data_IF_521079835355
#
_entry.id   IF_521079835355
#
_cell.length_a   1.000
_cell.length_b   1.000
_cell.length_c   1.000
_cell.angle_alpha   90.00
_cell.angle_beta   90.00
_cell.angle_gamma   90.00
#
_symmetry.space_group_name_H-M   'P 1'
#
loop_
_entity.id
_entity.type
_entity.pdbx_description
1 polymer ?
#
# COMPACT_ATOMS: atom_id res chain seq x y z
N UNK A 1 49.08 -22.99 44.98
CA UNK A 1 47.43 -23.87 45.18
C UNK A 1 46.01 -22.77 44.99
N UNK A 2 46.03 -22.72 43.39
CA UNK A 2 44.78 -21.92 43.26
C UNK A 2 43.52 -22.33 42.63
N UNK A 3 42.31 -22.53 42.94
CA UNK A 3 41.63 -23.32 42.22
C UNK A 3 40.66 -22.19 40.76
N UNK A 4 40.55 -23.01 39.70
CA UNK A 4 40.25 -22.55 38.78
C UNK A 4 39.00 -22.37 38.45
N UNK A 5 38.34 -21.24 38.47
CA UNK A 5 36.93 -21.01 38.00
C UNK A 5 36.56 -21.77 36.26
N UNK A 6 35.51 -22.96 36.42
CA UNK A 6 34.84 -23.15 35.27
C UNK A 6 33.93 -22.23 34.85
N UNK A 7 34.02 -21.22 33.83
CA UNK A 7 32.88 -20.77 33.25
C UNK A 7 31.74 -21.53 32.16
N UNK A 8 30.30 -21.60 32.97
CA UNK A 8 29.57 -22.70 32.47
C UNK A 8 29.06 -21.69 31.36
N UNK A 9 28.99 -22.03 29.86
CA UNK A 9 28.08 -21.12 28.98
C UNK A 9 26.75 -22.15 28.84
N UNK A 10 25.78 -21.00 29.37
CA UNK A 10 24.18 -21.26 29.09
C UNK A 10 23.96 -20.50 27.95
N UNK A 11 23.50 -21.68 26.82
CA UNK A 11 22.93 -21.67 26.32
C UNK A 11 21.04 -21.05 26.30
N UNK A 12 20.59 -19.83 25.86
CA UNK A 12 19.49 -19.09 26.24
C UNK A 12 18.72 -20.07 24.83
N UNK A 13 18.11 -20.34 24.94
CA UNK A 13 17.20 -21.40 23.85
C UNK A 13 15.89 -20.10 24.06
N UNK A 14 15.38 -19.64 23.24
CA UNK A 14 14.47 -18.69 22.78
C UNK A 14 12.98 -19.89 22.45
N UNK A 15 12.61 -20.22 23.59
CA UNK A 15 11.16 -20.32 23.41
C UNK A 15 9.90 -19.84 22.99
N UNK A 16 9.68 -19.89 21.49
CA UNK A 16 8.70 -19.13 20.87
C UNK A 16 7.82 -19.94 21.19
N UNK A 17 6.67 -19.53 22.35
CA UNK A 17 5.79 -19.68 23.06
C UNK A 17 4.31 -19.92 21.99
N UNK A 18 3.74 -20.77 20.86
CA UNK A 18 2.84 -20.85 20.18
C UNK A 18 2.03 -20.79 21.12
N UNK A 19 0.80 -20.12 21.52
CA UNK A 19 -0.25 -19.64 22.09
C UNK A 19 -1.41 -20.64 21.24
N UNK A 20 -1.57 -21.97 21.68
CA UNK A 20 -2.51 -22.89 21.62
C UNK A 20 -4.19 -22.13 22.47
N UNK A 21 -4.49 -21.73 21.84
CA UNK A 21 -5.76 -21.11 21.80
C UNK A 21 -6.93 -22.82 22.20
N UNK A 22 -6.73 -23.18 22.81
CA UNK A 22 -8.08 -24.49 23.29
C UNK A 22 -9.08 -24.06 23.20
N UNK A 23 -9.65 -23.95 21.97
CA UNK A 23 -11.21 -23.40 22.22
C UNK A 23 -12.11 -24.82 22.50
N UNK A 24 -12.59 -25.38 23.07
CA UNK A 24 -13.56 -26.79 23.37
C UNK A 24 -14.49 -26.15 22.18
N UNK A 25 -14.68 -27.07 21.18
CA UNK A 25 -16.01 -27.31 21.02
C UNK A 25 -16.64 -26.97 19.20
N UNK A 26 -15.89 -27.30 18.61
CA UNK A 26 -16.18 -27.44 17.25
C UNK A 26 -15.16 -27.52 16.25
N UNK A 27 -14.52 -28.26 15.32
CA UNK A 27 -13.27 -28.62 14.81
C UNK A 27 -13.75 -27.74 13.26
N UNK A 28 -12.90 -26.70 12.99
CA UNK A 28 -13.07 -25.84 11.84
C UNK A 28 -12.01 -26.56 10.79
N UNK A 29 -12.95 -27.05 9.68
CA UNK A 29 -12.25 -28.18 8.76
C UNK A 29 -11.97 -27.27 7.12
N UNK A 30 -10.57 -27.63 7.27
CA UNK A 30 -10.07 -26.75 5.98
C UNK A 30 -10.19 -27.87 4.47
N UNK A 31 -11.08 -28.83 5.18
CA UNK A 31 -10.88 -30.01 4.66
C UNK A 31 -10.62 -30.49 2.34
N UNK A 32 -11.52 -29.19 2.09
CA UNK A 32 -11.38 -29.21 0.66
C UNK A 32 -11.19 -28.03 -0.51
N UNK A 33 -10.44 -27.12 0.41
CA UNK A 33 -9.72 -26.33 0.20
C UNK A 33 -7.91 -26.40 0.33
N UNK A 34 -7.29 -26.76 -1.16
CA UNK A 34 -5.49 -26.62 -0.79
C UNK A 34 -4.86 -25.40 -0.93
N UNK A 35 -4.28 -25.08 -0.32
CA UNK A 35 -3.67 -23.40 -0.78
C UNK A 35 -2.63 -23.49 -1.74
N UNK A 36 -2.87 -22.17 -2.19
CA UNK A 36 -1.91 -21.98 -3.31
C UNK A 36 -0.77 -22.41 -3.34
N UNK A 37 0.16 -23.27 -4.49
CA UNK A 37 1.18 -23.35 -4.38
C UNK A 37 2.16 -22.43 -5.15
N UNK A 38 2.42 -21.57 -4.47
CA UNK A 38 3.03 -20.03 -5.08
C UNK A 38 4.62 -19.91 -3.64
N UNK A 39 4.78 -18.46 -3.76
CA UNK A 39 5.18 -18.06 -3.00
C UNK A 39 4.28 -17.45 -1.74
N UNK A 40 3.53 -18.53 -1.14
CA UNK A 40 2.55 -18.04 0.03
C UNK A 40 3.13 -18.50 1.40
N UNK A 41 1.83 -18.19 2.42
CA UNK A 41 2.50 -18.57 4.05
C UNK A 41 0.85 -20.03 4.00
N UNK A 42 1.03 -20.61 5.24
CA UNK A 42 -0.17 -21.02 4.94
C UNK A 42 -1.80 -20.64 5.12
N UNK A 43 -2.68 -21.81 4.97
CA UNK A 43 -4.07 -21.31 5.09
C UNK A 43 -4.89 -20.75 6.42
N UNK A 44 -5.33 -20.12 6.65
CA UNK A 44 -6.04 -19.22 7.92
C UNK A 44 -7.45 -19.17 7.73
N UNK A 45 -7.69 -20.00 8.59
CA UNK A 45 -9.53 -19.81 8.85
C UNK A 45 -9.66 -20.58 9.97
N UNK A 46 -10.66 -19.99 10.75
CA UNK A 46 -11.23 -20.11 12.12
C UNK A 46 -12.80 -19.80 11.99
N UNK A 47 -13.42 -19.88 10.80
CA UNK A 47 -14.71 -19.97 10.28
C UNK A 47 -15.52 -21.45 11.38
N UNK A 48 -16.43 -21.62 11.38
CA UNK A 48 -17.70 -22.78 11.77
C UNK A 48 -18.12 -23.88 11.06
N UNK A 49 -17.91 -23.67 9.96
CA UNK A 49 -17.84 -24.98 8.77
C UNK A 49 -16.49 -24.96 8.00
N UNK A 50 -16.72 -26.02 6.95
CA UNK A 50 -15.49 -26.23 6.07
C UNK A 50 -15.50 -24.85 5.16
N UNK A 51 -14.03 -23.89 4.49
CA UNK A 51 -14.48 -23.36 3.70
C UNK A 51 -14.44 -24.16 2.38
N UNK A 52 -14.95 -23.10 1.60
CA UNK A 52 -15.33 -23.34 0.39
C UNK A 52 -14.95 -22.33 -0.69
N UNK A 53 -14.09 -21.75 -0.38
CA UNK A 53 -13.69 -20.23 -1.17
C UNK A 53 -12.36 -19.90 -0.22
N UNK A 54 -11.12 -19.13 -1.22
CA UNK A 54 -10.14 -18.92 -0.69
C UNK A 54 -9.91 -16.98 -1.33
N UNK A 55 -9.80 -16.15 -0.22
CA UNK A 55 -9.06 -15.24 -0.49
C UNK A 55 -7.70 -14.88 -0.22
N UNK A 56 -7.41 -14.32 -0.97
CA UNK A 56 -5.44 -14.37 -1.43
C UNK A 56 -4.84 -12.70 -1.05
N UNK A 57 -3.80 -12.61 -0.26
CA UNK A 57 -3.45 -11.15 -0.57
C UNK A 57 -2.20 -11.47 -1.20
N UNK A 58 -1.32 -10.46 -2.11
CA UNK A 58 -0.51 -10.54 -2.71
C UNK A 58 0.31 -9.13 -2.51
N UNK A 59 1.21 -9.35 -1.43
CA UNK A 59 1.80 -8.19 -1.25
C UNK A 59 3.76 -8.65 -1.10
N UNK A 60 4.43 -7.12 -0.84
CA UNK A 60 5.81 -7.67 -0.16
C UNK A 60 5.66 -7.72 0.91
N UNK A 61 6.37 -9.45 1.54
CA UNK A 61 6.43 -9.77 2.64
C UNK A 61 8.18 -9.73 3.54
N UNK A 62 9.08 -9.23 2.71
CA UNK A 62 10.03 -9.34 2.85
C UNK A 62 10.89 -8.16 2.87
N UNK A 63 12.37 -7.70 3.49
CA UNK A 63 13.16 -6.54 3.85
C UNK A 63 12.22 -5.53 4.03
N UNK A 64 12.31 -3.87 3.72
CA UNK A 64 11.59 -2.63 4.22
C UNK A 64 10.29 -2.99 4.19
N UNK A 65 9.83 -3.30 3.93
CA UNK A 65 7.95 -3.81 3.27
C UNK A 65 7.73 -4.70 4.55
N UNK A 66 8.50 -5.65 4.82
CA UNK A 66 7.44 -6.84 5.65
C UNK A 66 6.94 -6.54 6.94
N UNK A 67 6.83 -5.49 7.71
CA UNK A 67 6.12 -4.97 8.74
C UNK A 67 4.67 -4.39 8.58
N UNK A 68 5.22 -3.12 7.33
CA UNK A 68 3.90 -2.72 6.94
C UNK A 68 3.16 -3.89 6.33
N UNK A 69 3.40 -5.36 5.23
CA UNK A 69 2.46 -5.59 4.98
C UNK A 69 2.57 -6.80 6.15
N UNK A 70 2.85 -7.03 6.74
CA UNK A 70 2.38 -8.33 8.10
C UNK A 70 0.92 -7.53 8.67
N UNK A 71 0.56 -5.81 8.92
CA UNK A 71 0.10 -5.38 9.42
C UNK A 71 -1.39 -5.56 8.51
N UNK A 72 -1.23 -5.38 6.86
CA UNK A 72 -2.16 -5.38 6.36
C UNK A 72 -2.69 -6.23 6.21
N UNK A 73 -1.78 -8.11 6.24
CA UNK A 73 -2.41 -8.94 6.50
C UNK A 73 -3.39 -9.69 7.92
N UNK A 74 -2.46 -8.85 8.88
CA UNK A 74 -3.39 -8.52 10.48
C UNK A 74 -4.70 -8.17 10.52
N UNK A 75 -4.61 -6.97 9.63
CA UNK A 75 -6.12 -6.66 9.14
C UNK A 75 -7.38 -7.14 8.77
N UNK A 76 -6.32 -7.55 7.26
CA UNK A 76 -7.41 -8.71 6.42
C UNK A 76 -8.25 -9.78 7.53
N UNK A 77 -7.01 -10.39 8.60
CA UNK A 77 -7.67 -11.52 9.30
C UNK A 77 -8.59 -10.82 10.33
N UNK A 78 -8.29 -9.69 11.06
CA UNK A 78 -9.29 -9.46 11.88
C UNK A 78 -10.50 -8.95 11.01
N UNK A 79 -10.66 -8.62 9.77
CA UNK A 79 -11.97 -8.21 9.04
C UNK A 79 -12.49 -9.67 8.73
N UNK A 80 -11.98 -10.65 8.24
CA UNK A 80 -12.45 -11.79 8.29
C UNK A 80 -12.89 -12.63 9.42
N UNK A 81 -12.71 -12.09 10.61
CA UNK A 81 -12.94 -12.91 11.58
C UNK A 81 -13.95 -12.06 12.19
N UNK A 82 -13.89 -10.49 12.10
CA UNK A 82 -15.37 -9.82 12.16
C UNK A 82 -16.81 -10.13 11.60
N UNK A 83 -16.33 -10.61 10.76
CA UNK A 83 -17.30 -11.33 9.36
C UNK A 83 -17.69 -12.90 9.66
N UNK A 84 -16.93 -13.48 10.67
CA UNK A 84 -17.31 -14.67 11.19
C UNK A 84 -16.29 -16.03 10.02
N UNK A 85 -15.57 -15.32 9.23
CA UNK A 85 -15.11 -15.88 7.84
C UNK A 85 -15.90 -16.58 7.13
N UNK A 86 -16.69 -15.73 6.69
CA UNK A 86 -18.22 -16.13 5.71
C UNK A 86 -18.49 -14.59 5.02
N UNK A 87 -18.99 -15.66 3.73
CA UNK A 87 -19.55 -14.61 2.68
C UNK A 87 -21.15 -14.81 2.84
N UNK A 88 -21.72 -14.36 4.07
CA UNK A 88 -23.30 -14.84 4.22
C UNK A 88 -23.12 -16.04 4.63
N UNK A 89 -24.71 -16.59 5.20
CA UNK A 89 -24.80 -18.08 5.52
C UNK A 89 -24.33 -18.84 5.18
N UNK A 90 -23.85 -18.95 3.36
CA UNK A 90 -23.38 -20.35 2.99
C UNK A 90 -22.47 -20.28 2.00
N UNK A 91 -20.90 -19.53 2.26
CA UNK A 91 -19.98 -19.58 1.43
C UNK A 91 -18.87 -19.05 2.64
N UNK A 92 -18.39 -19.98 3.53
CA UNK A 92 -17.33 -19.92 3.88
C UNK A 92 -15.96 -19.56 3.24
N UNK A 93 -15.16 -18.90 3.79
CA UNK A 93 -14.03 -18.14 3.05
C UNK A 93 -12.77 -17.82 3.98
N UNK A 94 -11.52 -18.71 3.24
CA UNK A 94 -10.16 -19.40 3.98
C UNK A 94 -9.39 -18.14 3.76
N UNK A 95 -8.60 -17.94 4.28
CA UNK A 95 -7.35 -16.83 3.86
C UNK A 95 -5.82 -17.14 3.56
N UNK A 96 -5.09 -16.93 2.38
CA UNK A 96 -3.86 -17.09 2.13
C UNK A 96 -2.73 -15.98 1.94
N UNK A 97 -1.86 -15.45 2.83
CA UNK A 97 -0.84 -14.49 2.36
C UNK A 97 0.03 -14.86 1.71
N UNK A 98 0.33 -14.38 0.42
CA UNK A 98 1.46 -15.04 -0.84
C UNK A 98 2.41 -13.47 -0.69
N UNK A 99 3.29 -13.77 -0.98
CA UNK A 99 4.63 -12.75 -1.28
C UNK A 99 4.76 -12.33 -2.67
N UNK A 100 5.07 -11.41 -2.90
CA UNK A 100 5.45 -10.33 -4.21
C UNK A 100 7.11 -9.81 -4.29
N UNK A 101 7.67 -10.47 -3.42
CA UNK A 101 8.77 -9.25 -2.74
C UNK A 101 10.49 -9.96 -3.01
N UNK A 102 11.44 -9.72 -3.34
CA UNK A 102 12.50 -10.07 -3.13
C UNK A 102 12.88 -10.53 -1.33
N UNK A 103 13.73 -11.21 -1.59
CA UNK A 103 14.14 -11.50 -0.21
C UNK A 103 15.27 -10.58 0.98
N UNK A 104 15.92 -9.89 -0.23
CA UNK A 104 16.47 -8.95 0.66
C UNK A 104 16.27 -7.36 0.55
N UNK A 105 16.09 -6.88 -0.02
CA UNK A 105 15.35 -5.57 -0.48
C UNK A 105 13.85 -4.87 -0.33
N UNK A 106 12.49 -6.39 -0.65
CA UNK A 106 11.12 -6.19 -0.14
C UNK A 106 10.55 -5.11 -1.64
N UNK A 107 11.77 -5.01 -2.47
CA UNK A 107 11.02 -4.65 -3.94
C UNK A 107 9.89 -6.09 -4.43
N UNK A 108 9.08 -5.46 -5.20
CA UNK A 108 8.34 -6.66 -5.49
C UNK A 108 8.77 -6.86 -6.96
N UNK A 109 8.93 -8.06 -7.74
CA UNK A 109 9.50 -8.34 -8.09
C UNK A 109 8.76 -9.35 -9.52
N UNK A 110 9.03 -8.63 -10.79
CA UNK A 110 7.81 -9.28 -12.33
C UNK A 110 8.04 -10.59 -12.22
N UNK A 111 8.21 -11.40 -11.58
CA UNK A 111 8.58 -12.83 -12.13
C UNK A 111 7.80 -13.44 -10.97
N UNK A 112 7.52 -13.11 -9.66
CA UNK A 112 6.78 -13.00 -8.81
C UNK A 112 4.73 -12.77 -8.87
N UNK A 113 5.19 -11.31 -9.38
CA UNK A 113 3.78 -11.37 -9.86
C UNK A 113 3.29 -12.18 -10.66
N UNK A 114 3.72 -12.15 -11.67
CA UNK A 114 3.62 -12.95 -12.46
C UNK A 114 3.17 -14.85 -12.64
N UNK A 115 4.05 -15.26 -11.98
CA UNK A 115 3.26 -16.57 -11.31
C UNK A 115 2.31 -17.01 -10.09
N UNK A 116 2.51 -15.60 -9.03
CA UNK A 116 1.58 -15.98 -8.59
C UNK A 116 -0.29 -15.32 -8.89
N UNK A 117 0.07 -14.42 -9.91
CA UNK A 117 -1.46 -14.06 -10.54
C UNK A 117 -2.18 -15.33 -11.64
N UNK A 118 -0.63 -16.57 -12.10
CA UNK A 118 -1.27 -17.15 -12.81
C UNK A 118 -1.93 -18.45 -11.91
N UNK A 119 -1.18 -18.72 -10.48
CA UNK A 119 -1.88 -19.64 -9.56
C UNK A 119 -3.38 -19.21 -9.52
N UNK A 120 -3.43 -18.08 -8.83
CA UNK A 120 -4.82 -17.35 -8.74
C UNK A 120 -5.66 -17.84 -9.50
N UNK A 121 -5.70 -17.55 -10.93
CA UNK A 121 -6.15 -17.43 -12.10
C UNK A 121 -6.67 -19.12 -12.27
N UNK A 122 -5.69 -19.49 -12.26
CA UNK A 122 -6.17 -21.26 -12.43
C UNK A 122 -6.98 -21.97 -11.49
N UNK A 123 -6.86 -21.51 -9.88
CA UNK A 123 -7.34 -22.16 -9.34
C UNK A 123 -8.85 -21.38 -8.64
N UNK A 124 -9.74 -22.50 -9.29
CA UNK A 124 -11.37 -22.38 -9.21
C UNK A 124 -11.63 -22.08 -7.79
N UNK A 125 -10.84 -22.15 -6.37
CA UNK A 125 -11.69 -21.85 -5.17
C UNK A 125 -10.73 -20.37 -4.96
N UNK A 126 -10.04 -20.05 -5.56
CA UNK A 126 -9.74 -18.46 -5.24
C UNK A 126 -10.50 -17.48 -5.98
N UNK A 127 -11.43 -17.04 -4.77
CA UNK A 127 -12.84 -16.24 -5.30
C UNK A 127 -12.35 -14.40 -4.95
N UNK A 128 -11.12 -13.89 -5.07
CA UNK A 128 -10.49 -12.56 -5.16
C UNK A 128 -9.10 -12.65 -4.62
N UNK A 129 -8.22 -11.69 -4.97
CA UNK A 129 -7.29 -10.94 -4.70
C UNK A 129 -7.54 -10.03 -3.67
N UNK A 130 -6.43 -9.37 -2.45
CA UNK A 130 -6.41 -8.17 -1.98
C UNK A 130 -4.82 -7.97 -2.63
N UNK A 131 -5.06 -7.03 -3.12
CA UNK A 131 -3.81 -6.81 -3.47
C UNK A 131 -3.16 -5.65 -4.98
N UNK A 132 -2.53 -4.99 -5.57
CA UNK A 132 -1.46 -5.47 -4.72
C UNK A 132 -0.74 -3.98 -3.83
N UNK A 133 0.46 -4.36 -3.13
CA UNK A 133 0.79 -3.18 -2.85
C UNK A 133 1.38 -2.29 -3.91
N UNK A 134 2.55 -2.57 -4.57
CA UNK A 134 3.16 -1.64 -5.68
C UNK A 134 2.22 -2.08 -7.16
N UNK A 135 1.82 -0.84 -7.79
CA UNK A 135 1.40 -0.47 -8.81
C UNK A 135 2.07 -1.48 -10.01
N UNK A 136 3.42 -1.68 -10.39
CA UNK A 136 4.10 -2.11 -11.07
C UNK A 136 3.31 -3.77 -10.96
N UNK A 137 3.30 -4.45 -10.08
CA UNK A 137 2.74 -5.71 -10.01
C UNK A 137 1.60 -5.66 -10.01
N UNK A 138 0.51 -4.69 -10.03
CA UNK A 138 -0.46 -4.86 -10.40
C UNK A 138 -0.64 -4.78 -11.69
N UNK A 139 0.19 -3.99 -12.46
CA UNK A 139 0.09 -4.46 -14.00
C UNK A 139 0.46 -5.37 -14.81
N UNK A 140 0.91 -6.13 -13.71
CA UNK A 140 0.85 -7.90 -14.41
C UNK A 140 -0.14 -8.50 -14.16
N UNK A 141 -0.79 -7.93 -12.53
CA UNK A 141 -1.72 -9.53 -12.15
C UNK A 141 -3.07 -8.94 -12.87
N UNK A 142 -3.58 -7.87 -12.83
CA UNK A 142 -4.75 -7.60 -13.45
C UNK A 142 -5.43 -8.41 -14.67
N UNK A 143 -4.24 -8.10 -16.44
CA UNK A 143 -4.52 -8.65 -16.90
C UNK A 143 -4.49 -10.64 -17.33
N UNK A 144 -3.97 -10.88 -16.36
CA UNK A 144 -3.80 -12.25 -16.18
C UNK A 144 -5.12 -12.76 -15.51
N UNK A 145 -5.47 -12.22 -13.95
CA UNK A 145 -6.59 -12.19 -13.44
C UNK A 145 -8.10 -11.75 -14.16
N UNK A 146 -7.66 -10.94 -15.00
CA UNK A 146 -8.99 -10.33 -15.62
C UNK A 146 -9.75 -11.78 -16.99
N UNK A 147 -8.39 -12.35 -17.30
CA UNK A 147 -8.93 -13.70 -18.40
C UNK A 147 -9.05 -14.72 -17.85
N UNK A 148 -8.62 -14.79 -16.46
CA UNK A 148 -9.28 -16.28 -15.53
C UNK A 148 -10.90 -16.95 -16.05
N UNK A 149 -10.15 -18.14 -15.54
CA UNK A 149 -12.37 -18.95 -16.01
C UNK A 149 -13.08 -18.08 -14.70
N UNK A 150 -14.29 -18.14 -15.23
CA UNK A 150 -15.43 -17.72 -14.55
C UNK A 150 -15.89 -16.38 -14.18
N UNK A 151 -15.13 -15.59 -15.25
CA UNK A 151 -15.52 -13.98 -16.04
C UNK A 151 -14.51 -13.20 -15.08
N UNK A 152 -13.25 -13.91 -14.86
CA UNK A 152 -12.01 -12.92 -14.29
C UNK A 152 -11.95 -13.14 -12.94
N UNK A 153 -10.90 -13.06 -12.04
CA UNK A 153 -10.69 -13.21 -10.19
C UNK A 153 -10.80 -11.67 -10.17
N UNK A 154 -11.92 -11.45 -9.15
CA UNK A 154 -11.95 -9.41 -9.07
C UNK A 154 -10.75 -9.08 -7.79
N UNK A 155 -10.05 -8.25 -7.62
CA UNK A 155 -8.89 -8.18 -7.35
C UNK A 155 -9.22 -6.37 -6.54
N UNK A 156 -8.48 -6.30 -5.42
CA UNK A 156 -9.26 -4.68 -4.56
C UNK A 156 -7.79 -4.85 -4.27
N UNK A 157 -7.37 -3.19 -4.62
CA UNK A 157 -5.88 -3.38 -3.82
C UNK A 157 -6.70 -1.85 -2.86
N UNK A 158 -5.54 -2.58 -1.83
CA UNK A 158 -5.42 -1.64 -1.05
C UNK A 158 -3.78 -0.22 -1.06
N UNK A 159 -3.71 -0.64 -1.92
CA UNK A 159 -2.24 0.51 -1.63
C UNK A 159 -1.89 0.95 -2.87
N UNK A 160 -2.41 0.61 -4.70
CA UNK A 160 -1.83 0.98 -5.52
C UNK A 160 -2.26 2.56 -5.90
N UNK A 161 -1.67 3.02 -6.46
CA UNK A 161 -2.01 4.80 -6.52
C UNK A 161 -1.83 5.00 -8.09
N UNK A 162 -1.32 3.93 -8.98
CA UNK A 162 -1.46 4.67 -10.55
C UNK A 162 -2.23 4.93 -11.30
N UNK A 163 -2.20 5.91 -11.61
CA UNK A 163 -3.63 6.56 -12.07
C UNK A 163 -3.88 6.11 -13.52
N UNK A 164 -3.16 4.90 -14.13
CA UNK A 164 -3.37 4.64 -15.70
C UNK A 164 -3.61 3.41 -15.28
N UNK A 165 -4.15 2.45 -14.48
CA UNK A 165 -4.34 0.99 -14.06
C UNK A 165 -6.06 1.36 -14.15
N UNK A 166 -6.79 2.50 -13.97
CA UNK A 166 -8.18 2.80 -13.77
C UNK A 166 -8.67 3.78 -14.52
N UNK A 167 -7.75 4.76 -14.78
CA UNK A 167 -8.35 6.10 -15.79
C UNK A 167 -6.78 6.69 -17.12
N UNK A 168 -7.72 6.73 -18.00
CA UNK A 168 -6.57 7.66 -18.93
C UNK A 168 -5.96 8.97 -18.83
N UNK A 169 -4.82 8.89 -18.92
CA UNK A 169 -4.30 10.35 -18.69
C UNK A 169 -3.57 10.31 -20.10
N UNK A 170 -3.53 11.81 -20.83
CA UNK A 170 -3.23 12.24 -21.82
C UNK A 170 -1.54 12.47 -22.09
N UNK A 171 -0.95 12.53 -20.46
CA UNK A 171 0.44 12.89 -20.04
C UNK A 171 1.04 12.04 -19.31
N UNK A 172 0.12 10.82 -18.60
CA UNK A 172 1.03 9.95 -17.57
C UNK A 172 0.64 8.69 -18.13
N UNK A 173 0.00 8.31 -19.59
CA UNK A 173 -0.69 6.97 -19.51
C UNK A 173 -0.19 6.64 -20.88
N UNK A 174 0.34 5.60 -21.04
CA UNK A 174 0.58 5.12 -22.51
C UNK A 174 -0.63 5.09 -22.92
N UNK A 175 -0.86 4.84 -24.12
CA UNK A 175 -1.96 4.93 -25.78
C UNK A 175 -3.06 3.86 -25.17
N UNK A 176 -2.24 2.73 -24.82
CA UNK A 176 -3.14 1.93 -24.63
C UNK A 176 -3.61 1.59 -23.16
N UNK A 177 -3.36 2.37 -22.00
CA UNK A 177 -3.65 2.50 -20.66
C UNK A 177 -4.84 3.30 -20.57
N UNK A 178 -5.73 2.87 -19.87
CA UNK A 178 -6.07 1.68 -18.85
C UNK A 178 -6.38 0.23 -19.44
N UNK A 179 -6.60 0.52 -20.98
CA UNK A 179 -7.40 -0.62 -21.60
C UNK A 179 -6.85 -1.92 -21.74
N UNK A 180 -5.09 -1.99 -21.83
CA UNK A 180 -4.24 -3.42 -21.98
C UNK A 180 -4.52 -3.95 -20.65
N UNK A 181 -5.09 -3.73 -19.58
CA UNK A 181 -5.20 -4.26 -18.12
C UNK A 181 -6.56 -5.33 -18.18
N UNK A 182 -7.44 -4.76 -19.11
CA UNK A 182 -8.38 -5.19 -19.05
C UNK A 182 -8.68 -6.18 -20.57
N UNK A 183 -8.40 -7.11 -21.02
CA UNK A 183 -8.39 -7.40 -22.71
C UNK A 183 -9.48 -7.99 -22.87
N UNK A 184 -10.63 -8.90 -22.09
CA UNK A 184 -12.03 -8.83 -21.89
C UNK A 184 -12.77 -7.94 -22.08
N UNK A 185 -12.77 -6.68 -22.21
CA UNK A 185 -13.21 -5.60 -22.33
C UNK A 185 -14.14 -5.06 -20.86
N UNK A 186 -13.92 -5.98 -19.82
CA UNK A 186 -14.75 -5.91 -18.49
C UNK A 186 -13.45 -5.56 -17.59
N UNK A 187 -13.86 -4.85 -16.20
CA UNK A 187 -12.68 -4.42 -15.69
C UNK A 187 -13.45 -5.43 -14.19
N UNK A 188 -12.26 -6.14 -13.63
CA UNK A 188 -12.34 -6.62 -12.81
C UNK A 188 -11.19 -6.58 -11.39
N UNK A 189 -10.62 -4.78 -11.48
CA UNK A 189 -10.11 -4.45 -10.21
C UNK A 189 -10.96 -2.97 -9.92
N UNK A 190 -10.48 -3.10 -8.86
CA UNK A 190 -11.21 -1.55 -7.52
C UNK A 190 -9.94 -1.38 -7.01
N UNK A 191 -9.71 0.06 -6.61
CA UNK A 191 -8.75 0.04 -5.49
C UNK A 191 -9.93 0.49 -3.86
N UNK A 192 -9.42 1.15 -2.99
CA UNK A 192 -9.77 1.62 -1.60
C UNK A 192 -9.06 2.62 -1.10
N UNK A 193 -7.40 3.10 -1.80
CA UNK A 193 -7.34 4.16 -2.35
C UNK A 193 -7.17 5.13 -3.14
N UNK A 194 -7.31 6.59 -3.36
CA UNK A 194 -7.30 7.56 -4.47
C UNK A 194 -5.51 7.57 -4.93
N UNK A 195 -5.82 7.79 -6.11
CA UNK A 195 -4.91 7.70 -7.73
C UNK A 195 -3.57 8.44 -7.27
N UNK A 196 -2.83 8.55 -7.97
CA UNK A 196 -1.79 9.81 -7.66
C UNK A 196 -2.21 11.42 -8.02
N UNK A 197 -2.87 11.46 -8.56
CA UNK A 197 -3.70 12.72 -9.38
C UNK A 197 -4.25 13.26 -8.22
N UNK A 198 -5.05 12.54 -7.25
CA UNK A 198 -5.72 12.76 -5.69
C UNK A 198 -4.19 13.64 -4.72
N UNK A 199 -3.32 12.35 -4.96
CA UNK A 199 -2.38 12.29 -4.26
C UNK A 199 -1.44 13.73 -4.13
N UNK A 200 -1.14 13.62 -5.77
CA UNK A 200 -0.27 14.89 -6.29
C UNK A 200 -0.61 16.44 -6.05
N UNK A 201 -1.93 16.32 -6.24
CA UNK A 201 -3.05 17.95 -6.22
C UNK A 201 -2.84 18.34 -4.52
N UNK A 202 -3.04 16.55 -3.79
CA UNK A 202 -3.16 16.70 -1.97
C UNK A 202 -1.72 17.66 -1.79
N UNK A 203 -0.29 16.57 -2.15
CA UNK A 203 0.56 17.29 -1.65
C UNK A 203 1.10 18.55 -1.81
N UNK A 204 1.12 18.85 -3.19
CA UNK A 204 1.39 20.21 -3.70
C UNK A 204 0.51 21.12 -2.90
N UNK A 205 -1.16 20.97 -2.75
CA UNK A 205 -1.72 21.81 -1.94
C UNK A 205 -0.77 22.17 -0.24
N UNK A 206 -0.56 20.62 0.17
CA UNK A 206 0.49 21.10 1.36
C UNK A 206 1.41 21.55 1.47
N UNK A 207 2.26 21.40 0.27
CA UNK A 207 3.42 22.23 0.00
C UNK A 207 3.65 23.50 0.00
N UNK A 208 2.46 24.19 -0.46
CA UNK A 208 2.08 25.50 -0.37
C UNK A 208 1.95 25.89 0.58
N UNK A 209 1.17 25.36 1.41
CA UNK A 209 0.28 25.98 2.45
C UNK A 209 1.38 25.78 3.67
N UNK A 210 2.51 25.46 3.56
CA UNK A 210 3.95 25.40 4.25
C UNK A 210 4.87 26.41 3.74
N UNK A 211 4.51 26.82 2.91
CA UNK A 211 5.34 27.76 2.55
C UNK A 211 6.55 27.34 1.30
N UNK A 212 6.44 26.42 0.98
CA UNK A 212 7.36 25.96 0.04
C UNK A 212 6.92 27.01 -1.32
N UNK A 213 7.72 27.47 -2.12
CA UNK A 213 7.81 27.91 -3.21
C UNK A 213 8.32 27.40 -4.89
N UNK A 214 9.73 26.73 -4.61
CA UNK A 214 10.91 26.29 -5.92
C UNK A 214 10.82 25.24 -5.27
N UNK A 215 9.79 23.60 -5.29
CA UNK A 215 9.97 22.35 -5.16
C UNK A 215 11.40 21.80 -5.78
N UNK A 216 12.24 20.95 -5.57
CA UNK A 216 12.93 19.88 -6.52
C UNK A 216 12.04 18.71 -6.71
N UNK A 217 12.15 18.11 -7.37
CA UNK A 217 11.52 16.88 -7.73
C UNK A 217 12.49 15.58 -8.16
N UNK A 218 12.44 14.93 -7.58
CA UNK A 218 13.42 13.59 -6.94
C UNK A 218 12.78 12.45 -7.59
N UNK A 219 12.95 11.96 -8.36
CA UNK A 219 11.85 10.41 -9.19
C UNK A 219 13.00 8.88 -8.87
N UNK A 220 12.91 8.06 -8.46
CA UNK A 220 13.14 6.87 -8.50
C UNK A 220 13.54 6.49 -10.16
N UNK A 221 14.65 6.01 -10.71
CA UNK A 221 15.14 5.55 -12.08
C UNK A 221 14.10 4.37 -12.24
N UNK A 222 13.94 4.52 -14.05
CA UNK A 222 13.20 3.56 -14.38
C UNK A 222 11.71 2.74 -13.65
N UNK A 223 11.03 3.30 -12.90
CA UNK A 223 9.97 3.19 -12.51
C UNK A 223 8.60 3.92 -12.69
N UNK A 224 7.86 3.71 -13.79
CA UNK A 224 6.96 4.48 -14.60
C UNK A 224 5.77 5.09 -13.53
N UNK A 225 5.72 4.07 -12.42
CA UNK A 225 4.80 4.75 -11.34
C UNK A 225 5.33 5.73 -10.67
N UNK A 226 6.36 6.05 -10.21
CA UNK A 226 7.62 6.95 -9.55
C UNK A 226 7.33 7.69 -10.60
N UNK A 227 7.85 7.79 -12.20
CA UNK A 227 7.38 9.22 -12.97
C UNK A 227 5.84 9.86 -12.97
N UNK A 228 4.75 8.50 -12.96
CA UNK A 228 3.53 9.02 -12.83
C UNK A 228 3.22 10.11 -11.73
N UNK A 229 3.98 9.94 -10.50
CA UNK A 229 3.73 10.50 -8.89
C UNK A 229 4.08 11.68 -8.84
N UNK A 230 5.29 11.48 -9.50
CA UNK A 230 6.38 13.09 -9.82
C UNK A 230 5.43 14.16 -11.00
N UNK A 231 5.22 13.58 -11.94
CA UNK A 231 4.15 14.44 -13.16
C UNK A 231 2.90 15.25 -12.57
N UNK A 232 2.28 14.52 -11.29
CA UNK A 232 1.04 14.58 -10.71
C UNK A 232 1.01 15.62 -9.82
N UNK A 233 1.91 15.28 -8.89
CA UNK A 233 2.92 16.77 -8.13
C UNK A 233 3.01 18.08 -9.22
N UNK A 234 3.99 17.88 -10.21
CA UNK A 234 4.66 18.77 -10.92
C UNK A 234 3.27 19.62 -11.96
N UNK A 235 2.39 19.24 -12.05
CA UNK A 235 1.61 19.64 -13.05
C UNK A 235 0.46 20.61 -11.65
N UNK A 236 0.11 20.11 -10.56
CA UNK A 236 -0.40 20.14 -9.68
C UNK A 236 0.08 21.76 -8.65
N UNK A 237 1.49 21.30 -9.12
CA UNK A 237 2.64 22.79 -8.27
C UNK A 237 2.26 24.16 -9.27
N UNK A 238 2.35 23.48 -11.13
CA UNK A 238 1.84 24.42 -11.95
C UNK A 238 0.70 25.28 -11.66
N UNK A 239 0.07 24.85 -11.29
CA UNK A 239 -1.85 24.99 -11.32
C UNK A 239 -1.75 25.99 -10.34
N UNK A 240 -0.75 25.63 -9.13
CA UNK A 240 -0.75 26.56 -7.97
C UNK A 240 -0.01 27.67 -8.24
N UNK A 241 0.70 27.80 -9.34
CA UNK A 241 1.77 28.83 -9.45
C UNK A 241 3.10 28.68 -8.82
N UNK A 242 3.15 27.25 -8.23
CA UNK A 242 4.80 27.16 -7.80
C UNK A 242 5.40 26.51 -8.82
N UNK A 243 6.62 27.15 -9.50
CA UNK A 243 7.30 26.84 -10.46
C UNK A 243 8.64 25.59 -9.58
N UNK A 244 8.67 24.81 -10.32
CA UNK A 244 9.54 23.79 -10.03
C UNK A 244 11.12 23.72 -10.50
N UNK A 245 11.86 23.65 -8.95
CA UNK A 245 13.19 24.68 -9.41
C UNK A 245 13.91 22.97 -10.02
N UNK A 246 13.77 22.19 -10.40
CA UNK A 246 14.20 21.31 -11.36
C UNK A 246 13.54 19.74 -11.28
N UNK A 247 14.20 18.99 -11.53
CA UNK A 247 13.57 17.61 -11.27
C UNK A 247 15.11 16.80 -12.16
N UNK A 248 15.18 16.15 -11.07
CA UNK A 248 16.42 14.21 -11.70
C UNK A 248 16.01 13.27 -10.96
N UNK A 249 16.37 12.08 -11.58
CA UNK A 249 16.51 10.67 -11.15
C UNK A 249 17.00 10.07 -10.32
N UNK A 250 17.03 9.36 -9.37
CA UNK A 250 17.89 8.81 -8.38
C UNK A 250 18.38 7.16 -8.77
N UNK A 251 19.43 6.78 -9.29
CA UNK A 251 19.47 5.68 -9.51
C UNK A 251 19.91 4.56 -7.78
N UNK A 252 18.52 3.33 -8.21
CA UNK A 252 18.96 3.05 -6.97
C UNK A 252 19.84 2.03 -6.27
N UNK A 253 20.86 1.81 -7.19
CA UNK A 253 22.15 1.19 -6.99
C UNK A 253 23.04 2.02 -6.43
N UNK A 254 23.01 3.48 -6.45
CA UNK A 254 24.54 4.14 -6.69
C UNK A 254 24.61 4.31 -4.85
N UNK A 255 25.88 4.34 -4.89
CA UNK A 255 26.44 4.43 -3.56
C UNK A 255 26.25 5.48 -2.85
N UNK A 256 25.97 6.39 -3.19
CA UNK A 256 25.99 7.91 -3.03
C UNK A 256 24.95 9.01 -3.70
N UNK A 257 24.35 9.88 -2.99
CA UNK A 257 23.56 10.92 -3.65
C UNK A 257 24.34 12.45 -3.27
N UNK A 258 25.54 12.53 -3.00
CA UNK A 258 26.00 13.98 -2.65
C UNK A 258 26.16 14.72 -4.11
N UNK A 259 26.38 14.07 -5.19
CA UNK A 259 26.28 15.15 -6.64
C UNK A 259 25.03 15.28 -6.74
N UNK A 260 24.21 14.44 -6.36
CA UNK A 260 22.47 15.05 -6.90
C UNK A 260 22.26 16.06 -5.84
N UNK A 261 21.95 15.52 -4.67
CA UNK A 261 21.58 16.86 -3.58
C UNK A 261 22.68 18.57 -4.08
N UNK A 262 24.00 18.22 -4.60
CA UNK A 262 24.79 19.35 -4.53
C UNK A 262 23.76 20.35 -5.61
N UNK A 263 23.32 19.15 -6.91
CA UNK A 263 22.39 19.98 -7.91
C UNK A 263 21.31 20.72 -7.84
N UNK A 264 20.53 19.97 -6.58
CA UNK A 264 19.61 20.50 -5.57
C UNK A 264 19.31 21.93 -5.45
N UNK A 265 20.94 21.51 -4.38
CA UNK A 265 21.75 23.32 -3.65
C UNK A 265 21.63 24.12 -4.75
N UNK A 266 21.92 23.75 -6.02
CA UNK A 266 22.59 25.00 -6.74
C UNK A 266 21.58 25.73 -7.49
N UNK A 267 20.32 24.14 -7.59
CA UNK A 267 18.69 25.26 -8.19
C UNK A 267 18.04 26.20 -6.99
N UNK A 268 18.76 26.43 -6.01
CA UNK A 268 17.64 27.49 -5.01
C UNK A 268 16.43 26.85 -4.92
N UNK A 269 16.30 25.33 -4.60
CA UNK A 269 15.21 24.64 -4.08
C UNK A 269 14.76 25.02 -2.59
N UNK A 270 13.55 25.25 -2.20
CA UNK A 270 13.38 24.98 -0.78
C UNK A 270 12.71 24.02 0.12
N UNK A 271 12.60 23.02 -1.23
CA UNK A 271 12.08 21.63 -0.88
C UNK A 271 12.45 21.14 -1.72
N UNK A 272 12.60 19.42 -1.43
CA UNK A 272 12.75 18.10 -2.17
C UNK A 272 11.47 17.65 -1.88
N UNK A 273 10.85 16.67 -3.15
CA UNK A 273 10.00 15.94 -3.07
C UNK A 273 10.26 14.72 -4.13
N UNK A 274 9.97 13.27 -2.96
CA UNK A 274 10.45 12.12 -3.40
C UNK A 274 9.13 11.60 -4.04
N UNK A 275 9.44 11.35 -4.99
CA UNK A 275 8.76 10.29 -6.03
C UNK A 275 9.09 8.94 -6.32
N UNK A 276 8.42 8.05 -5.52
CA UNK A 276 9.31 6.62 -5.39
C UNK A 276 9.09 5.70 -4.14
N UNK A 277 9.32 4.62 -3.50
CA UNK A 277 9.37 3.82 -2.43
C UNK A 277 10.45 3.56 -1.60
N UNK A 278 10.60 3.68 -0.11
CA UNK A 278 11.50 3.35 0.82
C UNK A 278 12.64 2.30 0.07
N UNK A 279 12.30 1.34 -0.67
CA UNK A 279 13.53 0.17 -1.21
C UNK A 279 13.93 0.32 -2.05
N UNK A 280 13.90 1.54 -3.11
CA UNK A 280 14.63 1.94 -4.20
C UNK A 280 15.82 2.78 -3.24
N UNK A 281 16.36 2.36 -2.31
CA UNK A 281 17.47 3.33 -1.75
C UNK A 281 17.21 4.59 -0.96
N UNK A 282 15.68 4.57 -0.78
CA UNK A 282 15.42 5.32 -0.32
C UNK A 282 15.76 6.05 1.37
N UNK A 283 16.76 5.44 2.32
CA UNK A 283 17.61 5.38 3.52
C UNK A 283 18.77 6.04 2.86
N UNK A 284 19.37 6.29 2.28
CA UNK A 284 20.70 6.60 1.93
C UNK A 284 20.12 8.24 0.78
N UNK A 285 19.40 8.09 -0.03
CA UNK A 285 18.63 9.38 -0.53
C UNK A 285 18.31 10.25 0.67
N UNK A 286 18.02 10.02 2.17
CA UNK A 286 17.23 10.94 3.03
C UNK A 286 18.22 11.15 3.55
N UNK A 287 19.44 10.74 4.05
CA UNK A 287 20.52 10.90 4.96
C UNK A 287 21.44 11.35 3.85
N UNK A 288 21.24 11.73 2.67
CA UNK A 288 22.37 12.41 1.78
C UNK A 288 21.92 13.83 1.45
N UNK A 289 20.66 13.63 1.42
CA UNK A 289 20.03 15.06 1.64
C UNK A 289 20.23 16.06 2.92
N UNK A 290 20.29 15.48 4.23
CA UNK A 290 20.29 16.11 4.96
C UNK A 290 22.13 16.43 5.12
N UNK A 291 22.51 15.39 4.90
CA UNK A 291 24.11 15.97 5.07
C UNK A 291 24.32 17.23 4.05
N UNK A 292 23.87 17.06 3.14
CA UNK A 292 24.41 18.05 2.25
C UNK A 292 23.30 19.83 2.22
N UNK A 293 22.08 19.31 2.39
CA UNK A 293 20.97 20.50 2.64
C UNK A 293 20.46 21.19 3.49
N UNK A 294 21.01 19.99 4.73
CA UNK A 294 20.64 20.14 6.22
C UNK A 294 19.50 19.53 6.20
N UNK A 295 19.42 19.19 7.76
CA UNK A 295 17.81 18.57 8.37
C UNK A 295 16.55 19.21 7.83
N UNK A 296 16.04 18.82 7.39
CA UNK A 296 14.11 18.46 6.96
C UNK A 296 12.99 19.36 7.99
N UNK A 297 13.72 20.19 9.01
CA UNK A 297 13.06 21.44 10.02
C UNK A 297 13.97 22.71 9.55
N UNK A 298 14.69 22.48 8.60
CA UNK A 298 16.01 23.79 7.78
C UNK A 298 14.62 24.36 6.93
N UNK A 299 15.89 24.88 6.02
CA UNK A 299 15.46 26.12 4.63
C UNK A 299 14.83 25.15 3.95
N UNK A 300 15.71 23.59 3.40
CA UNK A 300 15.28 22.79 2.61
C UNK A 300 13.95 21.42 3.43
N UNK A 301 12.98 21.64 2.95
CA UNK A 301 12.26 20.66 3.24
C UNK A 301 12.17 19.48 2.23
N UNK A 302 12.21 18.09 3.40
CA UNK A 302 11.23 17.46 2.74
C UNK A 302 10.05 16.75 2.84
N UNK A 303 9.93 16.43 1.23
CA UNK A 303 8.31 15.45 1.26
C UNK A 303 8.34 14.27 0.49
N UNK A 304 7.65 13.60 0.68
CA UNK A 304 7.32 12.66 0.21
C UNK A 304 6.25 11.76 -0.37
N UNK A 305 6.23 10.93 -1.09
CA UNK A 305 4.86 10.51 -1.83
C UNK A 305 4.65 8.64 -0.47
N UNK A 306 3.72 8.21 -0.37
CA UNK A 306 2.73 7.10 0.64
C UNK A 306 4.54 6.22 0.59
N UNK A 307 4.75 5.79 -0.69
CA UNK A 307 6.06 4.76 -0.60
C UNK A 307 7.44 5.12 0.75
N UNK A 308 6.86 6.45 1.45
CA UNK A 308 7.83 6.52 2.33
C UNK A 308 7.01 6.59 4.08
N UNK A 309 5.62 6.72 3.29
CA UNK A 309 4.73 6.85 4.57
C UNK A 309 4.37 5.29 5.71
N UNK A 310 5.45 5.42 5.81
CA UNK A 310 6.38 3.79 7.08
C UNK A 310 7.14 3.79 8.12
N UNK A 311 6.97 2.66 8.82
CA UNK A 311 7.94 3.11 10.12
C UNK A 311 8.97 3.11 9.58
N UNK A 312 9.60 1.72 8.73
CA UNK A 312 10.90 1.47 8.66
C UNK A 312 11.79 2.64 8.24
N UNK A 313 10.97 4.01 6.97
CA UNK A 313 11.89 4.91 6.48
C UNK A 313 12.45 5.71 8.19
N UNK A 314 11.93 5.53 9.44
CA UNK A 314 11.75 6.24 10.54
C UNK A 314 13.13 5.75 11.15
N UNK A 315 12.83 4.70 11.53
CA UNK A 315 13.21 3.33 11.82
C UNK A 315 15.35 3.14 11.16
N UNK A 316 15.39 2.85 9.74
CA UNK A 316 16.03 2.36 9.06
C UNK A 316 17.19 3.95 8.64
N UNK A 317 16.13 5.32 8.77
CA UNK A 317 16.93 6.36 8.54
C UNK A 317 17.65 7.03 9.46
N UNK A 318 16.92 6.76 10.87
CA UNK A 318 17.47 7.61 11.46
C UNK A 318 16.84 8.63 11.79
N UNK A 319 17.77 9.93 12.74
CA UNK A 319 17.33 10.95 12.98
C UNK A 319 17.04 11.71 12.07
N UNK A 320 17.57 11.50 10.75
CA UNK A 320 17.86 12.35 9.50
C UNK A 320 16.60 12.33 8.95
N UNK A 321 15.76 11.05 9.38
CA UNK A 321 14.09 11.11 8.96
C UNK A 321 13.54 11.92 9.50
N UNK A 322 13.66 13.11 10.53
CA UNK A 322 13.28 13.44 11.26
C UNK A 322 12.62 14.87 10.82
N UNK A 323 11.39 15.30 10.49
CA UNK A 323 11.04 16.90 10.55
C UNK A 323 10.71 16.46 8.80
N UNK A 324 10.80 15.64 8.35
CA UNK A 324 10.46 15.11 6.64
C UNK A 324 8.70 14.72 6.82
N UNK A 325 8.10 15.47 5.47
CA UNK A 325 6.83 14.89 5.07
C UNK A 325 6.60 14.01 4.56
N UNK A 326 5.88 12.73 5.04
CA UNK A 326 5.20 12.45 3.70
C UNK A 326 2.99 12.34 3.74
N UNK A 327 3.12 12.01 2.27
CA UNK A 327 1.47 11.81 2.03
C UNK A 327 0.99 10.46 2.60
N UNK A 328 0.04 10.42 2.34
CA UNK A 328 -0.88 8.51 2.35
C UNK A 328 -1.93 8.83 1.56
N UNK A 329 -2.46 8.13 0.65
CA UNK A 329 -3.57 8.34 -0.31
C UNK A 329 -4.89 7.54 0.54
N UNK A 330 -4.97 8.58 1.27
CA UNK A 330 -6.38 8.31 2.21
C UNK A 330 -6.24 9.46 3.57
N UNK A 331 -6.75 9.04 4.52
CA UNK A 331 -6.92 9.25 5.85
C UNK A 331 -6.14 8.24 6.09
N UNK A 332 -5.11 8.96 7.35
CA UNK A 332 -4.33 8.32 7.84
C UNK A 332 -4.73 7.58 9.34
N UNK A 333 -4.39 6.38 9.87
CA UNK A 333 -5.23 5.41 11.31
C UNK A 333 -5.31 6.34 11.79
N UNK A 334 -4.66 7.78 12.49
CA UNK A 334 -4.61 8.53 13.45
C UNK A 334 -6.01 9.29 13.35
N UNK A 335 -6.52 9.51 11.90
CA UNK A 335 -7.89 10.33 11.44
C UNK A 335 -8.58 9.35 11.66
N UNK A 336 -8.87 8.09 11.26
CA UNK A 336 -10.00 7.48 11.50
C UNK A 336 -10.89 7.69 12.63
N UNK A 337 -12.27 7.82 12.43
CA UNK A 337 -13.38 7.91 13.11
C UNK A 337 -14.40 7.09 13.27
N UNK A 338 -15.17 6.42 14.05
CA UNK A 338 -16.42 5.54 14.45
C UNK A 338 -15.82 3.96 14.44
N UNK A 339 -16.34 3.85 13.18
CA UNK A 339 -15.81 1.56 12.82
C UNK A 339 -14.52 2.06 12.55
N UNK A 340 -13.79 2.81 11.90
CA UNK A 340 -12.12 2.99 11.47
C UNK A 340 -11.62 3.13 13.33
N UNK A 341 -11.74 4.25 14.10
CA UNK A 341 -11.02 4.01 15.05
C UNK A 341 -11.06 2.85 16.15
N UNK A 342 -12.13 2.42 15.85
CA UNK A 342 -12.39 0.96 16.97
C UNK A 342 -11.32 -0.02 16.51
N UNK A 343 -11.25 0.20 14.85
CA UNK A 343 -11.14 -1.31 14.38
C UNK A 343 -9.44 -0.90 14.46
N UNK A 344 -8.87 0.60 14.22
CA UNK A 344 -7.57 0.45 14.35
C UNK A 344 -6.94 0.33 16.15
N UNK A 345 -7.81 0.44 16.67
CA UNK A 345 -7.56 0.13 18.07
C UNK A 345 -7.65 -1.53 18.62
N UNK A 346 -8.31 -2.24 17.71
CA UNK A 346 -8.33 -3.25 17.88
C UNK A 346 -7.17 -4.31 17.49
N UNK A 347 -6.85 -3.44 16.49
CA UNK A 347 -5.61 -3.93 15.51
C UNK A 347 -4.41 -3.33 16.19
N UNK A 348 -4.15 -2.07 16.61
CA UNK A 348 -3.13 -2.13 18.08
C UNK A 348 -3.19 -3.04 19.25
N UNK A 349 -3.90 -3.06 19.94
CA UNK A 349 -4.25 -4.63 20.57
C UNK A 349 -3.54 -5.98 20.71
N UNK A 350 -3.75 -5.87 19.31
CA UNK A 350 -2.84 -7.61 18.45
C UNK A 350 -1.65 -7.27 18.34
N UNK A 351 -0.85 -5.83 18.12
CA UNK A 351 0.84 -5.81 17.52
C UNK A 351 0.92 -3.86 18.39
N UNK A 352 1.01 -4.31 19.53
CA UNK A 352 1.34 -3.26 20.15
C UNK A 352 2.35 -2.93 20.49
N UNK A 353 3.50 -3.51 19.64
CA UNK A 353 4.88 -2.98 19.95
C UNK A 353 5.00 -1.95 18.55
N UNK A 354 4.62 -1.84 17.91
CA UNK A 354 4.66 -1.02 16.62
C UNK A 354 3.45 0.17 16.36
N UNK A 355 3.62 1.28 15.63
CA UNK A 355 2.48 1.82 15.18
C UNK A 355 1.95 1.26 14.23
N UNK A 356 0.50 1.22 14.12
CA UNK A 356 -0.21 1.06 13.07
C UNK A 356 0.40 1.88 12.08
N UNK A 357 0.55 0.80 10.70
CA UNK A 357 1.41 1.17 9.13
C UNK A 357 -0.40 1.82 8.79
N UNK A 358 0.33 2.73 7.51
CA UNK A 358 -0.90 3.48 6.66
C UNK A 358 -1.70 2.83 6.27
N UNK A 359 -1.56 1.74 5.49
CA UNK A 359 -2.26 1.04 4.59
C UNK A 359 -3.08 -0.23 5.38
N UNK A 360 -2.75 -0.18 6.68
CA UNK A 360 -3.40 -1.36 7.52
C UNK A 360 -5.13 -1.89 7.52
N UNK A 361 -5.29 -0.42 7.77
CA UNK A 361 -6.94 -0.39 7.94
C UNK A 361 -7.84 -0.48 6.37
N UNK A 362 -6.91 -0.18 5.20
CA UNK A 362 -7.18 -0.21 4.01
C UNK A 362 -7.12 -1.76 3.44
N UNK A 363 -6.70 -2.27 3.51
CA UNK A 363 -6.28 -3.38 3.57
C UNK A 363 -7.48 -4.24 4.52
N UNK A 364 -7.89 -3.85 5.55
CA UNK A 364 -9.43 -4.50 6.54
C UNK A 364 -10.22 -3.92 5.56
N UNK A 365 -10.32 -3.04 5.25
CA UNK A 365 -11.38 -2.27 4.50
C UNK A 365 -11.66 -3.21 2.98
N UNK A 366 -10.28 -3.36 2.27
CA UNK A 366 -10.36 -3.74 1.10
C UNK A 366 -11.28 -5.59 1.39
N UNK A 367 -10.64 -6.03 2.36
CA UNK A 367 -11.40 -7.41 3.02
C UNK A 367 -12.56 -7.83 2.62
N UNK A 368 -13.09 -6.63 3.72
CA UNK A 368 -14.55 -6.42 4.16
C UNK A 368 -15.40 -5.99 2.72
N UNK A 369 -15.06 -5.23 1.48
CA UNK A 369 -15.59 -5.26 0.42
C UNK A 369 -15.60 -6.05 -0.63
N UNK A 370 -14.69 -6.91 -0.56
CA UNK A 370 -14.75 -8.47 -1.39
C UNK A 370 -15.72 -9.37 -0.49
N UNK A 371 -15.80 -9.35 0.65
CA UNK A 371 -16.64 -10.29 1.51
C UNK A 371 -17.73 -9.91 0.72
N UNK A 372 -18.23 -8.46 1.58
CA UNK A 372 -19.72 -8.51 0.95
C UNK A 372 -19.95 -8.49 -0.65
N UNK A 373 -19.40 -8.13 -1.50
CA UNK A 373 -19.33 -8.32 -2.66
C UNK A 373 -19.60 -9.64 -3.30
N UNK A 374 -18.88 -10.61 -2.47
CA UNK A 374 -18.77 -12.03 -2.87
C UNK A 374 -20.18 -12.49 -2.08
N UNK A 375 -20.92 -12.35 -1.37
CA UNK A 375 -21.86 -12.77 -0.57
C UNK A 375 -23.10 -12.16 -1.52
N UNK A 376 -22.78 -10.80 -2.10
CA UNK A 376 -23.69 -10.27 -3.37
C UNK A 376 -23.82 -11.22 -3.89
N UNK A 377 -23.18 -11.60 -4.45
CA UNK A 377 -22.60 -11.87 -6.43
C UNK A 377 -22.04 -13.41 -6.48
N UNK A 378 -21.87 -14.65 -5.33
CA UNK A 378 -22.03 -15.67 -5.45
C UNK A 378 -20.74 -16.58 -6.17
N UNK A 379 -20.39 -15.73 -7.06
CA UNK A 379 -19.36 -16.11 -8.16
C UNK A 379 -18.47 -15.03 -8.40
N UNK A 380 -17.03 -15.36 -9.34
CA UNK A 380 -16.11 -14.41 -9.42
C UNK A 380 -16.63 -13.13 -10.48
N UNK A 381 -17.52 -13.82 -11.44
CA UNK A 381 -18.42 -12.31 -12.44
C UNK A 381 -18.87 -11.84 -11.60
N UNK A 382 -19.56 -12.30 -10.99
CA UNK A 382 -20.51 -12.02 -9.91
C UNK A 382 -20.59 -10.93 -8.81
N UNK A 383 -19.10 -11.12 -7.78
CA UNK A 383 -18.49 -10.46 -6.97
C UNK A 383 -17.74 -9.30 -7.75
N UNK A 384 -17.26 -9.30 -9.04
CA UNK A 384 -16.55 -7.81 -9.71
C UNK A 384 -17.88 -7.34 -10.02
N UNK A 385 -19.28 -7.98 -10.57
CA UNK A 385 -20.22 -6.88 -10.89
C UNK A 385 -20.70 -6.24 -9.36
N UNK A 386 -20.53 -6.65 -8.25
CA UNK A 386 -20.73 -5.85 -6.86
C UNK A 386 -19.84 -4.79 -6.60
N UNK A 387 -18.62 -5.63 -6.76
CA UNK A 387 -17.54 -4.56 -6.67
C UNK A 387 -17.73 -2.89 -7.06
N UNK A 388 -18.01 -2.92 -8.66
CA UNK A 388 -18.26 -1.81 -9.02
C UNK A 388 -19.83 -0.75 -9.06
N UNK A 389 -20.87 -1.61 -7.92
CA UNK A 389 -22.24 -1.08 -7.33
C UNK A 389 -21.53 -0.40 -5.69
N UNK A 390 -20.25 -0.46 -5.26
CA UNK A 390 -20.51 -0.56 -4.15
C UNK A 390 -20.31 0.75 -3.21
N UNK A 391 -21.11 0.79 -2.59
CA UNK A 391 -21.45 2.19 -1.72
C UNK A 391 -21.15 1.63 -0.36
N UNK A 392 -20.22 2.03 0.90
CA UNK A 392 -20.03 1.84 1.86
C UNK A 392 -20.03 3.16 2.51
N UNK A 393 -21.00 3.79 3.78
CA UNK A 393 -21.57 4.48 4.61
C UNK A 393 -21.02 3.63 5.98
N UNK A 394 -20.16 4.85 6.32
CA UNK A 394 -19.19 4.19 7.94
C UNK A 394 -18.27 2.91 8.20
N UNK A 395 -17.68 2.67 6.91
CA UNK A 395 -16.48 2.23 7.09
C UNK A 395 -15.50 2.25 7.90
N UNK A 396 -14.68 1.12 7.68
CA UNK A 396 -13.54 1.36 8.07
C UNK A 396 -12.55 2.85 8.01
N UNK A 397 -12.48 2.73 6.31
CA UNK A 397 -11.76 3.80 5.79
C UNK A 397 -12.93 4.84 5.79
N UNK A 398 -14.06 4.90 6.28
CA UNK A 398 -15.45 5.99 6.24
C UNK A 398 -16.19 5.56 4.98
N UNK A 399 -17.20 6.80 4.90
CA UNK A 399 -18.01 6.56 3.56
C UNK A 399 -17.26 7.11 2.05
N UNK A 400 -17.62 6.39 1.18
CA UNK A 400 -16.91 6.34 0.04
C UNK A 400 -18.34 5.19 -0.77
N UNK A 401 -17.98 5.78 -2.19
CA UNK A 401 -18.26 4.90 -3.63
C UNK A 401 -17.60 4.01 -4.64
N UNK A 402 -17.27 3.42 -4.82
CA UNK A 402 -16.39 2.98 -6.11
C UNK A 402 -17.31 3.63 -7.55
N UNK A 403 -16.13 4.06 -7.79
CA UNK A 403 -16.65 4.81 -9.49
C UNK A 403 -16.49 4.02 -10.55
N UNK A 404 -17.35 3.89 -11.42
CA UNK A 404 -17.41 2.89 -13.07
C UNK A 404 -15.98 2.99 -13.22
N UNK A 405 -15.23 3.20 -12.61
CA UNK A 405 -13.49 3.25 -13.07
C UNK A 405 -12.79 2.62 -12.22
N UNK A 406 -13.13 1.78 -10.99
CA UNK A 406 -12.84 1.47 -10.01
C UNK A 406 -12.03 2.42 -8.64
N UNK A 407 -12.32 3.40 -8.94
CA UNK A 407 -11.33 4.29 -8.16
C UNK A 407 -12.35 4.69 -6.70
N UNK A 408 -12.24 5.29 -5.81
CA UNK A 408 -12.80 5.49 -4.28
C UNK A 408 -13.40 6.83 -4.59
N UNK A 409 -14.75 7.54 -4.56
CA UNK A 409 -14.98 8.75 -4.08
C UNK A 409 -16.19 8.70 -2.95
N UNK A 410 -15.68 9.64 -2.32
CA UNK A 410 -14.75 10.96 -2.09
C UNK A 410 -13.49 9.94 -1.94
N UNK A 411 -12.54 11.09 -2.24
CA UNK A 411 -10.98 10.43 -2.27
C UNK A 411 -9.68 11.86 -1.28
N UNK A 412 -10.10 11.80 -0.28
CA UNK A 412 -9.11 12.67 0.64
C UNK A 412 -7.20 12.14 0.47
N UNK A 413 -6.67 13.05 1.04
CA UNK A 413 -4.93 12.25 1.35
C UNK A 413 -4.83 12.61 2.83
N UNK A 414 -3.96 12.25 3.46
CA UNK A 414 -3.17 12.78 4.71
C UNK A 414 -1.73 12.81 4.33
N UNK A 415 -1.39 14.11 4.96
CA UNK A 415 0.29 14.36 5.17
C UNK A 415 0.32 14.03 6.79
N UNK A 416 1.46 13.34 6.80
CA UNK A 416 2.04 13.26 8.11
C UNK A 416 3.82 13.43 7.89
N UNK A 417 3.99 13.72 9.53
CA UNK A 417 5.44 14.58 10.12
C UNK A 417 6.19 13.41 10.64
N UNK A 418 7.09 13.32 10.29
CA UNK A 418 8.29 12.05 11.11
C UNK A 418 8.55 13.08 11.98
N UNK A 419 8.83 11.85 13.26
CA UNK A 419 9.37 12.27 14.58
C UNK A 419 9.77 10.92 14.92
N UNK A 420 9.62 10.36 16.27
CA UNK A 420 9.69 8.65 16.56
C UNK A 420 8.68 7.84 15.81
N UNK A 421 7.37 8.33 15.79
CA UNK A 421 6.82 7.71 14.76
C UNK A 421 6.13 8.89 13.55
N UNK A 422 5.05 8.75 12.44
CA UNK A 422 4.36 9.51 12.15
C UNK A 422 3.31 9.78 12.29
N UNK A 423 3.47 11.34 12.72
CA UNK A 423 2.64 11.66 13.78
C UNK A 423 1.96 13.00 12.68
N UNK A 424 0.55 13.57 13.80
CA UNK A 424 0.12 14.93 13.25
C UNK A 424 -0.48 15.21 11.77
N UNK A 425 -1.40 14.01 11.48
CA UNK A 425 -2.21 14.14 10.22
C UNK A 425 -2.23 15.47 9.91
N UNK A 426 -2.60 15.63 8.67
CA UNK A 426 -3.35 16.63 8.18
C UNK A 426 -4.20 15.94 6.90
N UNK A 427 -5.52 16.03 7.19
CA UNK A 427 -6.62 15.53 5.75
C UNK A 427 -6.40 16.59 5.06
N UNK A 428 -6.34 16.31 4.03
CA UNK A 428 -6.45 17.27 2.32
C UNK A 428 -7.72 16.76 1.59
N UNK A 429 -8.50 17.33 1.28
CA UNK A 429 -9.95 16.96 0.34
C UNK A 429 -8.98 17.92 -1.18
N UNK A 430 -8.18 17.83 -2.13
CA UNK A 430 -8.13 18.63 -3.24
C UNK A 430 -9.40 19.05 -4.15
N UNK A 431 -9.16 20.32 -4.57
CA UNK A 431 -10.61 20.82 -5.42
C UNK A 431 -10.77 20.02 -6.44
N UNK A 432 -11.76 19.37 -7.47
CA UNK A 432 -11.64 19.10 -8.73
C UNK A 432 -10.89 19.43 -9.44
N UNK A 433 -10.70 21.03 -9.73
CA UNK A 433 -9.69 21.66 -10.69
C UNK A 433 -8.23 21.14 -10.79
N UNK A 434 -8.07 20.88 -9.52
CA UNK A 434 -6.54 20.61 -9.02
C UNK A 434 -5.98 19.39 -9.42
N UNK A 435 -7.22 18.20 -9.10
CA UNK A 435 -7.05 17.11 -9.17
C UNK A 435 -6.97 16.84 -10.70
N UNK A 436 -7.76 17.58 -11.56
CA UNK A 436 -8.00 17.68 -13.41
C UNK A 436 -6.18 17.89 -13.53
N UNK A 437 -5.86 19.19 -13.07
CA UNK A 437 -4.50 19.36 -13.49
C UNK A 437 -3.04 18.31 -13.44
N UNK A 438 -3.20 17.70 -12.15
CA UNK A 438 -2.47 16.61 -11.87
C UNK A 438 -2.99 15.82 -12.76
N UNK A 439 -3.37 14.93 -13.20
CA UNK A 439 -3.79 14.55 -14.13
C UNK A 439 -3.21 14.92 -16.11
N UNK A 440 -2.83 16.05 -15.70
CA UNK A 440 -2.43 16.10 -17.14
C UNK A 440 -3.16 17.44 -17.89
N UNK A 441 -4.53 17.70 -17.37
CA UNK A 441 -5.86 17.98 -17.93
C UNK A 441 -6.31 19.83 -17.83
#
# INVERSE_FOLDING_TARGET
>A
MRPRLALASGAAAALLAALAISACGGGSHISDIQGIDADCGPLQYAGSGDAQKLIVSDLPLKGASAERSRQMNAAIIQELARKGWQAGPKIQVAFQACDDSLGSTGEWDPALCRSNAQAYASDPDVIGVIGTYNSGCAQIEIPILNRAPGGGVPMVSPGNTYVCLTEPSPTLCSKDEPGRYYPTGKRNYVRVVPNDAVQGAGLASFAQSIGVQRPFVLVAADDPTSAGQASTFTDAAGALGMPIAGSAQWDQRAMDYTQLMNQVKSSGADAVVLAGVLEQNGVRLIRDKVSVLGPNTGAVKLLAFDGFAQQATITNTGPESRGMYASIPGKAPGALTGVGDVFVKELRAQIPENPIEAFAPYAGQAAGLLVEALRLGQTRSGTIAELFKTRVDGGIIGSFAISPTGDPVPAPISVQRAAASFQLPRTITPPPQLISAARGG
#
